data_IF_499256030900
#
_entry.id   IF_499256030900
#
_cell.length_a   1.000
_cell.length_b   1.000
_cell.length_c   1.000
_cell.angle_alpha   90.00
_cell.angle_beta   90.00
_cell.angle_gamma   90.00
#
_symmetry.space_group_name_H-M   'P 1'
#
loop_
_entity.id
_entity.type
_entity.pdbx_description
1 polymer ?
#
# COMPACT_ATOMS: atom_id res chain seq x y z
N UNK A 1 7.92 19.19 1.43
CA UNK A 1 8.18 17.45 1.17
C UNK A 1 6.85 17.15 0.30
N UNK A 2 6.62 16.71 -0.96
CA UNK A 2 5.89 16.48 -1.43
C UNK A 2 5.84 14.29 -1.60
N UNK A 3 4.48 13.99 -1.03
CA UNK A 3 4.65 12.31 -0.86
C UNK A 3 3.30 12.10 -1.62
N UNK A 4 3.49 10.69 -2.27
CA UNK A 4 1.83 10.61 -2.82
C UNK A 4 2.01 9.54 -2.40
N UNK A 5 0.66 8.29 -2.28
CA UNK A 5 0.19 6.77 -1.31
C UNK A 5 -0.04 6.32 -3.42
N UNK A 6 0.52 5.21 -3.99
CA UNK A 6 0.01 4.68 -5.17
C UNK A 6 -0.38 3.88 -4.20
N UNK A 7 -1.96 3.26 -4.76
CA UNK A 7 -2.38 2.10 -4.16
C UNK A 7 -3.16 1.49 -5.12
N UNK A 8 -3.16 -0.04 -4.75
CA UNK A 8 -4.67 -0.74 -5.17
C UNK A 8 -5.21 -1.68 -4.04
N UNK A 9 -7.15 -1.51 -4.54
CA UNK A 9 -7.99 -1.94 -3.51
C UNK A 9 -8.87 -2.75 -4.26
N UNK A 10 -9.22 -4.01 -4.57
CA UNK A 10 -10.19 -4.83 -5.41
C UNK A 10 -10.78 -5.59 -4.38
N UNK A 11 -10.36 -6.02 -3.19
CA UNK A 11 -11.70 -6.49 -2.62
C UNK A 11 -11.70 -5.83 -1.42
N UNK A 12 -13.05 -5.93 -0.85
CA UNK A 12 -13.62 -5.08 0.25
C UNK A 12 -13.49 -3.96 0.33
N UNK A 13 -12.60 -3.53 -0.59
CA UNK A 13 -11.96 -1.91 -0.51
C UNK A 13 -11.14 -1.65 1.26
N UNK A 14 -10.46 -2.25 1.43
CA UNK A 14 -9.28 -2.57 2.76
C UNK A 14 -8.37 -1.32 2.53
N UNK A 15 -7.55 -1.49 1.63
CA UNK A 15 -6.29 -0.67 1.22
C UNK A 15 -6.96 0.93 0.97
N UNK A 16 -8.37 1.08 0.21
CA UNK A 16 -8.63 2.42 -0.30
C UNK A 16 -9.14 2.83 0.90
N UNK A 17 -9.91 2.09 1.49
CA UNK A 17 -10.36 2.71 3.26
C UNK A 17 -9.11 3.48 3.76
N UNK A 18 -8.13 2.46 4.03
CA UNK A 18 -6.82 3.26 5.12
C UNK A 18 -6.02 4.30 4.66
N UNK A 19 -5.90 4.38 2.64
CA UNK A 19 -5.03 5.42 2.30
C UNK A 19 -6.24 6.89 2.01
N UNK A 20 -7.40 6.67 1.97
CA UNK A 20 -7.91 7.87 2.20
C UNK A 20 -7.81 8.85 3.53
N UNK A 21 -8.60 7.43 4.71
CA UNK A 21 -8.33 8.12 5.64
C UNK A 21 -6.63 8.88 6.26
N UNK A 22 -6.00 8.59 5.57
CA UNK A 22 -4.72 9.02 5.59
C UNK A 22 -4.64 10.09 4.67
N UNK A 23 -4.80 10.70 3.75
CA UNK A 23 -5.15 11.50 2.82
C UNK A 23 -5.82 12.71 3.36
N UNK A 24 -6.95 12.19 4.45
CA UNK A 24 -8.00 13.13 5.09
C UNK A 24 -6.47 14.18 6.55
N UNK A 25 -5.87 13.41 7.22
CA UNK A 25 -4.70 14.28 7.97
C UNK A 25 -3.76 14.20 7.78
N UNK A 26 -3.25 14.01 6.40
CA UNK A 26 -1.87 13.95 5.83
C UNK A 26 -2.13 14.63 4.22
N UNK A 27 -0.65 15.58 4.33
CA UNK A 27 -0.88 16.42 2.86
C UNK A 27 -0.48 15.12 1.95
N UNK A 28 -1.12 13.70 1.22
CA UNK A 28 -0.79 13.06 0.49
C UNK A 28 -1.02 13.10 -0.83
N UNK A 29 -1.21 13.01 -2.17
CA UNK A 29 -1.66 12.73 -3.86
C UNK A 29 -1.51 11.12 -3.47
N UNK A 30 -3.24 10.71 -3.72
CA UNK A 30 -3.18 9.68 -3.83
C UNK A 30 -3.47 9.41 -5.31
N UNK A 31 -2.89 8.20 -5.66
CA UNK A 31 -2.88 7.42 -7.13
C UNK A 31 -3.52 6.22 -6.85
N UNK A 32 -4.31 5.47 -7.60
CA UNK A 32 -4.96 4.65 -7.86
C UNK A 32 -4.12 3.96 -9.12
N UNK A 33 -3.82 3.10 -9.03
CA UNK A 33 -2.55 2.33 -9.62
C UNK A 33 -3.54 1.43 -10.60
N UNK A 34 -4.66 0.92 -10.49
CA UNK A 34 -5.47 0.23 -11.45
C UNK A 34 -6.34 1.26 -12.46
N UNK A 35 -6.49 2.69 -12.07
CA UNK A 35 -7.31 3.14 -12.79
C UNK A 35 -6.33 4.22 -13.61
N UNK A 36 -5.01 4.76 -12.97
CA UNK A 36 -4.22 5.19 -13.32
C UNK A 36 -2.56 4.47 -13.65
N UNK A 37 -2.65 4.01 -14.43
CA UNK A 37 -1.35 2.80 -14.37
C UNK A 37 -0.21 3.46 -14.73
N UNK A 38 -0.27 4.81 -15.62
CA UNK A 38 1.48 5.79 -15.90
C UNK A 38 0.79 7.11 -15.03
N UNK A 39 2.02 7.31 -14.14
CA UNK A 39 2.27 8.45 -13.77
C UNK A 39 3.44 9.40 -13.71
N UNK A 40 3.64 10.34 -13.71
CA UNK A 40 5.06 10.99 -13.28
C UNK A 40 5.63 11.50 -11.81
N UNK A 41 5.90 10.67 -11.33
CA UNK A 41 6.34 10.64 -9.90
C UNK A 41 7.62 11.24 -9.38
N UNK A 42 8.69 12.06 -10.65
CA UNK A 42 9.46 12.43 -10.46
C UNK A 42 9.23 13.57 -9.77
N UNK A 43 8.07 14.79 -9.45
CA UNK A 43 8.37 15.50 -8.55
C UNK A 43 8.00 14.90 -6.79
N UNK A 44 7.45 13.81 -6.65
CA UNK A 44 7.58 13.62 -5.36
C UNK A 44 9.16 13.04 -4.30
N UNK A 45 9.50 13.27 -3.35
CA UNK A 45 9.93 13.34 -2.44
C UNK A 45 10.00 11.95 -1.96
N UNK A 46 8.68 11.67 -1.72
CA UNK A 46 8.55 10.35 -1.09
C UNK A 46 7.33 9.70 -1.88
N UNK A 47 7.39 8.25 -1.64
CA UNK A 47 6.25 7.70 -3.11
C UNK A 47 6.04 6.62 -1.48
N UNK A 48 4.72 6.64 -1.16
CA UNK A 48 3.95 4.94 -0.59
C UNK A 48 3.55 4.64 -1.60
N UNK A 49 3.50 2.92 -1.85
CA UNK A 49 2.55 2.25 -2.12
C UNK A 49 2.14 1.33 -1.45
N UNK A 50 0.69 1.04 -1.26
CA UNK A 50 -0.32 0.14 -0.79
C UNK A 50 -1.09 -0.73 -1.07
N UNK A 51 -1.10 -1.90 -0.74
CA UNK A 51 -1.90 -2.74 -1.47
C UNK A 51 -2.69 -3.91 -0.54
N UNK A 52 -3.77 -4.55 -1.04
CA UNK A 52 -3.89 -5.95 -0.01
C UNK A 52 -2.67 -7.30 -0.59
N UNK A 53 -2.80 -8.18 -0.21
CA UNK A 53 -1.87 -9.18 -0.28
C UNK A 53 -2.77 -10.40 -0.76
N UNK A 54 -2.16 -10.22 -2.36
CA UNK A 54 -3.03 -11.56 -3.46
C UNK A 54 -1.91 -12.59 -3.51
N UNK A 55 -1.92 -13.68 -3.51
CA UNK A 55 -1.14 -15.13 -3.66
C UNK A 55 0.56 -14.75 -2.79
N UNK A 56 0.51 -14.08 -1.43
CA UNK A 56 1.29 -13.46 -1.10
C UNK A 56 2.59 -12.59 -1.60
N UNK A 57 1.34 -11.73 -2.39
CA UNK A 57 2.45 -10.77 -2.76
C UNK A 57 1.29 -9.58 -3.18
N UNK A 58 1.83 -8.11 -3.03
CA UNK A 58 1.23 -6.85 -3.53
C UNK A 58 0.50 -7.41 -4.85
N UNK A 59 -0.48 -6.51 -4.75
CA UNK A 59 -1.60 -6.80 -6.24
C UNK A 59 -0.55 -6.21 -7.79
N UNK A 60 -0.74 -7.24 -8.65
CA UNK A 60 0.25 -7.08 -9.92
C UNK A 60 -0.22 -5.58 -10.49
N UNK A 61 -1.23 -4.60 -10.37
CA UNK A 61 -1.13 -3.37 -10.49
C UNK A 61 -0.01 -2.41 -9.94
N UNK A 62 0.53 -2.77 -8.76
CA UNK A 62 1.59 -1.57 -8.10
C UNK A 62 2.82 -2.55 -8.48
N UNK A 63 3.02 -3.68 -8.29
CA UNK A 63 4.39 -3.86 -9.15
C UNK A 63 4.38 -3.66 -10.38
N UNK A 64 3.83 -4.01 -11.27
CA UNK A 64 3.54 -3.33 -12.75
C UNK A 64 3.99 -1.52 -12.75
N UNK A 65 3.18 -1.13 -12.10
CA UNK A 65 3.51 0.96 -11.40
C UNK A 65 5.02 1.08 -11.33
N UNK A 66 5.56 0.34 -9.89
CA UNK A 66 7.04 0.49 -9.55
C UNK A 66 7.69 0.03 -10.79
N UNK A 67 7.44 -1.05 -11.77
CA UNK A 67 8.79 -1.11 -13.33
C UNK A 67 8.19 -0.38 -13.78
N UNK A 68 7.32 0.35 -14.28
CA UNK A 68 7.49 1.18 -15.19
C UNK A 68 7.25 2.50 -15.14
N UNK A 69 6.97 3.04 -13.67
CA UNK A 69 6.90 4.64 -13.59
C UNK A 69 7.89 5.39 -12.23
N UNK A 70 8.26 4.33 -11.68
CA UNK A 70 8.91 4.43 -10.79
C UNK A 70 10.53 5.16 -10.98
N UNK A 71 11.38 6.33 -10.76
CA UNK A 71 12.52 6.67 -11.04
C UNK A 71 13.17 6.53 -9.42
N UNK A 72 14.74 6.32 -10.33
CA UNK A 72 15.79 5.78 -9.36
C UNK A 72 16.03 6.50 -8.08
N UNK A 73 16.26 6.13 -6.77
CA UNK A 73 16.53 6.47 -5.80
C UNK A 73 15.85 7.13 -4.82
N UNK A 74 14.64 7.22 -4.94
CA UNK A 74 13.40 7.61 -4.29
C UNK A 74 13.42 6.97 -2.95
N UNK A 75 12.74 7.58 -1.66
CA UNK A 75 12.48 7.58 -0.90
C UNK A 75 11.05 6.94 -0.74
N UNK A 76 11.02 5.39 -0.23
CA UNK A 76 10.06 4.76 -0.40
C UNK A 76 9.37 4.56 1.23
N UNK A 77 7.65 3.87 1.07
CA UNK A 77 7.28 3.52 2.32
C UNK A 77 6.09 2.47 1.80
N UNK A 78 5.89 1.32 2.47
CA UNK A 78 5.27 0.01 2.15
C UNK A 78 4.12 -0.29 3.06
N UNK A 79 2.78 -0.21 2.63
CA UNK A 79 1.69 -0.26 3.64
C UNK A 79 1.46 -1.58 2.92
N UNK A 80 0.59 -2.26 3.65
CA UNK A 80 -0.06 -3.49 3.09
C UNK A 80 -1.67 -3.95 4.29
N UNK A 81 -2.61 -4.56 3.58
CA UNK A 81 -3.45 -4.87 4.32
C UNK A 81 -3.40 -6.50 4.09
N UNK A 82 -3.83 -7.26 5.09
CA UNK A 82 -4.33 -8.58 5.25
C UNK A 82 -4.60 -9.25 5.71
N UNK A 83 -5.22 -10.41 5.20
CA UNK A 83 -6.43 -10.94 6.00
C UNK A 83 -5.34 -12.60 6.82
N UNK A 84 -4.66 -12.73 6.39
CA UNK A 84 -3.51 -14.12 6.74
C UNK A 84 -2.11 -13.19 7.63
N UNK A 85 -1.40 -13.17 6.68
CA UNK A 85 0.20 -12.21 6.77
C UNK A 85 0.37 -11.15 5.86
N UNK A 86 1.22 -10.25 6.49
CA UNK A 86 1.73 -9.30 5.69
C UNK A 86 3.05 -9.72 5.01
N UNK A 87 3.28 -9.41 3.51
CA UNK A 87 4.36 -10.10 2.71
C UNK A 87 4.89 -8.78 2.04
N UNK A 88 5.92 -8.41 1.91
CA UNK A 88 6.63 -7.64 1.25
C UNK A 88 8.14 -7.79 0.40
N UNK A 89 8.11 -9.26 0.09
CA UNK A 89 9.54 -9.52 -0.27
C UNK A 89 9.23 -9.34 -1.74
N UNK A 90 7.99 -9.67 -2.19
CA UNK A 90 8.38 -9.42 -4.17
C UNK A 90 8.67 -8.17 -4.34
N UNK A 91 7.54 -6.87 -3.33
CA UNK A 91 8.15 -5.33 -4.04
C UNK A 91 9.26 -5.07 -3.70
N UNK A 92 10.17 -5.63 -2.21
CA UNK A 92 11.34 -5.27 -1.98
C UNK A 92 12.62 -5.49 -3.36
N UNK A 93 12.42 -6.72 -3.64
CA UNK A 93 13.06 -7.30 -4.64
C UNK A 93 12.86 -5.93 -5.66
N UNK A 94 11.87 -6.03 -6.47
CA UNK A 94 11.48 -4.81 -7.39
C UNK A 94 12.54 -3.32 -7.02
N UNK A 95 11.94 -3.02 -5.92
CA UNK A 95 12.25 -1.79 -5.41
C UNK A 95 13.98 -1.85 -5.23
N UNK A 96 14.23 -2.77 -5.19
CA UNK A 96 15.91 -3.03 -4.73
C UNK A 96 16.77 -2.38 -6.68
N UNK A 97 16.10 -3.11 -7.85
CA UNK A 97 16.44 -2.58 -8.87
C UNK A 97 16.37 -1.28 -8.83
N UNK A 98 15.75 -0.29 -8.52
CA UNK A 98 15.53 1.08 -8.75
C UNK A 98 16.52 2.15 -7.97
N UNK A 99 17.25 0.98 -6.88
CA UNK A 99 18.27 1.71 -5.88
C UNK A 99 16.91 2.77 -4.90
N UNK A 100 15.92 2.19 -4.56
CA UNK A 100 14.68 2.72 -3.62
C UNK A 100 15.19 2.78 -2.54
N UNK A 101 15.22 3.91 -1.47
CA UNK A 101 15.37 3.70 -0.06
C UNK A 101 13.94 3.15 0.45
N UNK A 102 13.85 1.80 1.42
CA UNK A 102 12.37 2.16 2.23
C UNK A 102 13.09 2.60 3.93
N UNK A 103 12.13 3.41 3.75
CA UNK A 103 12.21 4.01 5.12
C UNK A 103 11.07 3.57 5.68
N UNK A 104 9.87 2.47 5.59
CA UNK A 104 9.61 2.25 6.46
C UNK A 104 8.12 1.60 6.22
N UNK A 105 7.98 0.74 6.70
CA UNK A 105 6.77 -0.57 6.24
C UNK A 105 5.57 -0.37 7.46
N UNK A 106 4.30 -0.59 7.45
CA UNK A 106 3.06 -0.77 7.75
C UNK A 106 2.59 -1.92 7.32
N UNK A 107 1.82 -2.47 8.33
CA UNK A 107 1.04 -3.59 7.54
C UNK A 107 -0.44 -3.46 8.91
N UNK A 108 -1.58 -3.69 8.80
CA UNK A 108 -2.75 -4.22 9.13
C UNK A 108 -3.79 -5.31 8.50
N UNK A 109 -4.28 -5.88 9.27
CA UNK A 109 -5.25 -6.67 9.06
C UNK A 109 -6.36 -6.45 8.03
N UNK A 110 -7.38 -6.96 7.68
CA UNK A 110 -8.26 -6.45 6.31
C UNK A 110 -9.42 -7.31 6.40
N UNK A 111 -10.47 -7.03 5.75
CA UNK A 111 -11.59 -8.35 5.87
C UNK A 111 -11.29 -9.07 4.56
N UNK A 112 -11.11 -10.35 4.50
CA UNK A 112 -10.53 -11.25 3.74
C UNK A 112 -11.68 -12.56 3.39
N UNK A 113 -12.09 -12.73 1.95
CA UNK A 113 -13.07 -13.71 2.09
C UNK A 113 -12.03 -14.76 0.63
N UNK A 114 -11.01 -14.91 0.34
CA UNK A 114 -9.87 -15.11 -0.45
C UNK A 114 -9.81 -16.72 -0.12
N UNK A 115 -9.88 -17.63 -1.48
CA UNK A 115 -9.34 -18.54 -1.32
C UNK A 115 -10.14 -19.52 0.05
N UNK A 116 -9.05 -20.23 1.07
CA UNK A 116 -9.94 -20.99 2.09
C UNK A 116 -10.76 -20.32 3.11
N UNK A 117 -10.30 -18.70 3.26
CA UNK A 117 -10.98 -18.15 3.84
C UNK A 117 -12.88 -17.93 3.70
N UNK A 118 -13.08 -17.85 2.50
CA UNK A 118 -14.43 -17.88 1.71
C UNK A 118 -15.31 -18.61 2.74
N UNK A 119 -14.43 -20.37 3.06
CA UNK A 119 -15.29 -21.41 3.37
C UNK A 119 -15.56 -20.85 4.82
N UNK A 120 -15.57 -20.44 5.51
CA UNK A 120 -15.21 -19.51 6.99
C UNK A 120 -15.79 -18.36 7.08
N UNK A 121 -16.81 -17.71 6.01
CA UNK A 121 -17.19 -16.64 5.59
C UNK A 121 -15.97 -15.16 6.05
N UNK A 122 -14.85 -15.78 5.97
CA UNK A 122 -13.99 -14.64 5.67
C UNK A 122 -13.27 -14.28 7.22
N UNK A 123 -12.18 -13.58 7.01
CA UNK A 123 -11.09 -13.43 8.41
C UNK A 123 -11.23 -12.07 8.11
N UNK A 124 -10.56 -11.33 9.78
CA UNK A 124 -10.47 -10.07 9.68
C UNK A 124 -11.58 -9.30 9.50
N UNK A 125 -12.71 -9.53 9.76
CA UNK A 125 -14.15 -9.03 8.93
C UNK A 125 -14.46 -7.40 9.70
N UNK A 126 -14.13 -7.27 10.42
CA UNK A 126 -13.82 -5.96 11.50
C UNK A 126 -12.67 -4.80 11.16
N UNK A 127 -11.80 -5.77 10.47
CA UNK A 127 -10.75 -4.94 9.89
C UNK A 127 -10.17 -4.27 8.36
N UNK A 128 -9.64 -3.08 8.16
CA UNK A 128 -9.30 -2.28 8.97
C UNK A 128 -10.38 -1.41 9.97
N UNK A 129 -9.90 -1.10 10.98
CA UNK A 129 -10.78 -0.62 12.02
C UNK A 129 -10.43 0.69 12.10
N UNK A 130 -10.77 1.71 13.15
CA UNK A 130 -10.13 2.95 13.31
C UNK A 130 -9.05 2.83 13.84
N UNK A 131 -8.69 1.92 15.23
CA UNK A 131 -7.33 1.85 15.71
C UNK A 131 -6.51 1.67 14.22
N UNK A 132 -6.27 0.10 13.40
CA UNK A 132 -5.46 0.01 12.20
C UNK A 132 -5.53 1.54 11.63
N UNK A 133 -6.52 2.51 11.83
CA UNK A 133 -6.56 3.81 10.70
C UNK A 133 -5.81 4.71 11.04
N UNK A 134 -5.73 4.67 12.83
CA UNK A 134 -5.00 5.86 13.66
C UNK A 134 -3.40 5.47 13.40
N UNK A 135 -3.36 4.09 13.38
CA UNK A 135 -1.66 3.39 13.33
C UNK A 135 -1.05 3.64 12.03
N UNK A 136 -1.68 3.66 11.09
CA UNK A 136 -1.48 3.75 10.02
C UNK A 136 -1.28 5.58 9.46
N UNK A 137 -2.10 6.17 10.12
CA UNK A 137 -2.07 7.45 9.84
C UNK A 137 -0.61 8.14 10.50
N UNK A 138 -0.98 7.85 11.73
CA UNK A 138 0.79 8.41 12.56
C UNK A 138 1.76 7.59 12.23
N UNK A 139 1.87 6.54 11.40
CA UNK A 139 2.74 5.41 11.00
C UNK A 139 3.84 6.78 10.10
N UNK A 140 2.64 7.58 8.92
CA UNK A 140 2.87 8.15 7.77
C UNK A 140 3.17 9.35 8.29
N UNK A 141 2.62 10.07 9.62
CA UNK A 141 3.22 11.65 10.13
C UNK A 141 4.61 11.21 10.30
N UNK A 142 5.05 10.22 10.94
CA UNK A 142 5.81 9.70 11.73
C UNK A 142 7.30 9.91 10.70
N UNK A 143 6.97 9.48 9.52
CA UNK A 143 7.98 9.92 8.01
C UNK A 143 8.19 10.84 7.72
N UNK A 144 7.75 11.98 8.47
CA UNK A 144 8.03 13.03 7.81
C UNK A 144 8.53 14.02 8.77
#
# INVERSE_FOLDING_TARGET
MRTAIVYASVHHGNTEKLVKRIAEECQVDLIDAVKQPDADLSSYDMIGFASGIYFLKFHQSILEFVEKNLPDDKKIFLICTYGGSANYKTIEQILDKRHASVVGKFGCKGYDTFGPFKLVGGIAKDHPNEEDMKNATDFVKGLH
#
